data_IF_584952808527
#
_entry.id   IF_584952808527
#
_cell.length_a   1.000
_cell.length_b   1.000
_cell.length_c   1.000
_cell.angle_alpha   90.00
_cell.angle_beta   90.00
_cell.angle_gamma   90.00
#
_symmetry.space_group_name_H-M   'P 1'
#
loop_
_entity.id
_entity.type
_entity.pdbx_description
1 polymer ?
#
# COMPACT_ATOMS: atom_id res chain seq x y z
N UNK A 1 -18.68 52.20 13.43
CA UNK A 1 -17.96 52.18 12.06
C UNK A 1 -16.85 51.86 12.30
N UNK A 2 -16.46 50.54 12.15
CA UNK A 2 -16.28 50.04 10.75
C UNK A 2 -16.56 48.37 11.57
N UNK A 3 -17.65 47.46 11.21
CA UNK A 3 -17.73 46.25 10.93
C UNK A 3 -17.09 45.64 9.75
N UNK A 4 -16.04 44.84 9.50
CA UNK A 4 -15.40 44.05 8.69
C UNK A 4 -15.69 42.67 8.63
N UNK A 5 -16.84 42.39 7.81
CA UNK A 5 -17.23 40.90 7.87
C UNK A 5 -16.26 40.26 6.64
N UNK A 6 -15.44 39.36 7.31
CA UNK A 6 -14.46 38.38 6.34
C UNK A 6 -16.00 37.13 6.02
N UNK A 7 -16.63 37.75 5.10
CA UNK A 7 -17.38 36.37 4.02
C UNK A 7 -16.59 35.32 3.70
N UNK A 8 -16.32 34.65 4.36
CA UNK A 8 -16.21 33.13 4.40
C UNK A 8 -16.52 32.73 2.70
N UNK A 9 -15.86 33.14 1.50
CA UNK A 9 -15.79 32.54 0.32
C UNK A 9 -15.96 31.07 0.20
N UNK A 10 -17.25 30.00 0.48
CA UNK A 10 -17.51 28.71 0.05
C UNK A 10 -16.67 28.61 -0.86
N UNK A 11 -15.66 27.89 -0.81
CA UNK A 11 -14.93 27.26 -1.95
C UNK A 11 -16.25 26.38 -2.74
N UNK A 12 -16.67 26.20 -3.80
CA UNK A 12 -16.85 25.47 -4.61
C UNK A 12 -16.00 23.94 -4.09
N UNK A 13 -16.11 23.35 -3.31
CA UNK A 13 -15.00 21.86 -3.82
C UNK A 13 -15.75 21.28 -4.44
N UNK A 14 -14.77 21.21 -5.77
CA UNK A 14 -15.52 20.22 -7.06
C UNK A 14 -16.04 18.53 -6.52
N UNK A 15 -17.18 18.09 -5.72
CA UNK A 15 -17.28 16.89 -5.33
C UNK A 15 -17.72 16.02 -6.65
N UNK A 16 -17.31 16.24 -7.95
CA UNK A 16 -17.38 15.51 -9.16
C UNK A 16 -16.63 14.28 -8.63
N UNK A 17 -17.26 13.22 -9.26
CA UNK A 17 -16.23 11.86 -9.58
C UNK A 17 -16.47 11.98 -11.01
N UNK A 18 -15.19 11.69 -11.73
CA UNK A 18 -14.62 11.59 -13.00
C UNK A 18 -14.30 10.44 -13.57
N UNK A 19 -14.59 9.75 -14.67
CA UNK A 19 -13.79 8.68 -14.87
C UNK A 19 -12.21 9.35 -15.65
N UNK A 20 -11.21 8.38 -15.66
CA UNK A 20 -9.98 7.86 -15.57
C UNK A 20 -9.68 7.01 -16.31
N UNK A 21 -8.78 6.93 -16.99
CA UNK A 21 -8.05 6.13 -18.07
C UNK A 21 -6.55 5.82 -17.86
N UNK A 22 -5.86 5.19 -17.52
CA UNK A 22 -4.26 5.11 -17.16
C UNK A 22 -4.17 5.13 -18.62
N UNK A 23 -3.38 6.13 -19.26
CA UNK A 23 -2.67 6.48 -20.34
C UNK A 23 -1.70 7.16 -20.43
N UNK A 24 -0.61 6.25 -20.46
CA UNK A 24 1.10 6.68 -20.55
C UNK A 24 1.12 7.44 -22.18
N UNK A 25 1.81 8.43 -22.53
CA UNK A 25 2.12 8.68 -23.35
C UNK A 25 3.21 8.22 -24.18
N UNK A 26 3.60 7.80 -25.65
CA UNK A 26 4.69 7.09 -26.30
C UNK A 26 5.93 7.68 -25.63
N UNK A 27 5.77 9.14 -25.75
CA UNK A 27 7.08 9.53 -25.85
C UNK A 27 7.86 9.40 -24.59
N UNK A 28 6.92 9.30 -22.99
CA UNK A 28 7.35 8.55 -21.77
C UNK A 28 7.84 7.49 -22.15
N UNK A 29 7.25 6.37 -22.81
CA UNK A 29 8.25 5.45 -22.97
C UNK A 29 9.48 5.13 -23.88
N UNK A 30 9.33 6.41 -24.71
CA UNK A 30 10.44 6.59 -25.80
C UNK A 30 12.00 6.96 -24.93
N UNK A 31 11.49 7.96 -23.78
CA UNK A 31 12.64 8.39 -22.84
C UNK A 31 12.91 7.45 -22.13
N UNK A 32 11.98 6.21 -21.17
CA UNK A 32 11.97 5.37 -20.58
C UNK A 32 13.24 4.40 -21.09
N UNK A 33 12.66 3.68 -22.26
CA UNK A 33 13.83 3.03 -23.16
C UNK A 33 15.33 3.66 -23.72
N UNK A 34 15.32 5.31 -23.88
CA UNK A 34 16.30 5.75 -23.88
C UNK A 34 17.43 6.02 -22.62
N UNK A 35 16.62 6.27 -21.68
CA UNK A 35 17.63 6.24 -20.22
C UNK A 35 17.83 5.03 -20.05
N UNK A 36 17.10 3.78 -19.93
CA UNK A 36 17.43 2.46 -20.12
C UNK A 36 18.84 1.86 -20.88
N UNK A 37 18.85 2.30 -22.26
CA UNK A 37 20.04 2.18 -23.09
C UNK A 37 21.19 2.61 -22.87
N UNK A 38 21.16 3.75 -21.96
CA UNK A 38 22.59 4.73 -21.13
C UNK A 38 22.86 4.43 -19.99
N UNK A 39 22.30 3.33 -19.23
CA UNK A 39 22.57 2.90 -18.15
C UNK A 39 23.53 2.55 -18.14
N UNK A 40 24.37 3.36 -16.72
CA UNK A 40 25.76 3.03 -16.13
C UNK A 40 25.36 2.57 -15.20
N UNK A 41 25.79 1.27 -14.85
CA UNK A 41 25.73 0.71 -13.24
C UNK A 41 26.76 0.65 -12.69
N UNK A 42 26.96 1.27 -11.55
CA UNK A 42 28.07 1.19 -10.69
C UNK A 42 29.26 0.02 -10.57
N UNK A 43 30.22 0.56 -10.74
CA UNK A 43 31.63 -0.12 -10.69
C UNK A 43 31.18 -1.05 -9.43
N UNK A 44 31.36 -2.49 -9.36
CA UNK A 44 31.18 -4.27 -8.49
C UNK A 44 32.30 -3.74 -7.19
N UNK A 45 31.97 -3.62 -6.00
CA UNK A 45 32.24 -3.63 -4.78
C UNK A 45 32.31 -4.80 -4.56
N UNK A 46 33.53 -5.09 -3.71
CA UNK A 46 32.98 -6.48 -2.23
C UNK A 46 31.82 -5.96 -1.63
N UNK A 47 30.90 -7.30 -1.70
CA UNK A 47 29.97 -7.32 -1.11
C UNK A 47 28.74 -6.67 -2.26
N UNK A 48 29.18 -7.21 -3.70
CA UNK A 48 27.78 -6.39 -4.84
C UNK A 48 26.65 -7.99 -4.80
N UNK A 49 26.10 -8.27 -3.89
CA UNK A 49 24.92 -9.19 -3.47
C UNK A 49 23.73 -8.62 -2.39
N UNK A 50 23.21 -8.87 -2.20
CA UNK A 50 21.99 -8.50 -1.65
C UNK A 50 21.82 -8.42 0.17
N UNK A 51 23.08 -8.88 0.96
CA UNK A 51 23.56 -8.33 2.01
C UNK A 51 23.77 -6.51 2.26
N UNK A 52 23.69 -5.75 0.99
CA UNK A 52 23.98 -4.33 1.12
C UNK A 52 22.98 -3.78 0.32
N UNK A 53 22.24 -4.83 -0.20
CA UNK A 53 21.08 -3.69 -0.82
C UNK A 53 21.06 -4.64 -3.00
N UNK A 54 20.59 -3.77 -3.48
CA UNK A 54 20.20 -4.58 -5.00
C UNK A 54 21.69 -4.66 -5.77
N UNK A 55 21.88 -5.95 -6.16
CA UNK A 55 23.18 -6.18 -7.23
C UNK A 55 23.19 -5.82 -8.49
N UNK A 56 24.38 -5.61 -9.01
CA UNK A 56 24.49 -5.15 -10.22
C UNK A 56 23.89 -6.50 -11.16
N UNK A 57 24.49 -7.72 -10.77
CA UNK A 57 23.55 -8.85 -11.69
C UNK A 57 21.90 -9.00 -12.31
N UNK A 58 21.63 -8.67 -10.76
CA UNK A 58 19.96 -8.27 -10.68
C UNK A 58 20.02 -7.37 -11.55
N UNK A 59 20.35 -6.25 -11.56
CA UNK A 59 19.92 -4.75 -12.55
C UNK A 59 20.25 -5.04 -13.70
N UNK A 60 20.98 -5.76 -13.78
CA UNK A 60 21.33 -6.06 -15.81
C UNK A 60 20.04 -7.39 -15.72
N UNK A 61 19.92 -8.03 -15.47
CA UNK A 61 18.66 -9.00 -15.65
C UNK A 61 17.31 -8.12 -16.02
N UNK A 62 17.11 -7.44 -14.92
CA UNK A 62 15.58 -6.72 -14.77
C UNK A 62 15.76 -5.14 -16.13
N UNK A 63 16.63 -4.78 -15.80
CA UNK A 63 16.87 -3.55 -17.12
C UNK A 63 16.77 -4.40 -18.49
N UNK A 64 17.36 -5.40 -18.96
CA UNK A 64 17.64 -6.64 -20.17
C UNK A 64 15.58 -7.00 -20.10
N UNK A 65 14.91 -7.37 -19.13
CA UNK A 65 13.56 -7.38 -19.26
C UNK A 65 12.80 -6.18 -19.37
N UNK A 66 13.01 -5.29 -18.67
CA UNK A 66 12.57 -4.08 -18.93
C UNK A 66 12.36 -3.92 -20.34
N UNK A 67 13.44 -3.03 -21.48
CA UNK A 67 14.01 -3.16 -22.41
C UNK A 67 13.38 -4.17 -23.42
N UNK A 68 13.96 -5.06 -23.19
CA UNK A 68 13.49 -6.36 -24.66
C UNK A 68 12.28 -7.39 -24.20
N UNK A 69 11.56 -7.31 -23.06
CA UNK A 69 10.64 -8.34 -22.57
C UNK A 69 9.67 -7.89 -21.96
N UNK A 70 9.10 -6.37 -21.70
CA UNK A 70 8.34 -5.81 -20.35
C UNK A 70 7.32 -5.06 -21.73
N UNK A 71 5.87 -5.85 -21.46
CA UNK A 71 5.23 -4.84 -22.13
C UNK A 71 4.30 -3.93 -21.47
N UNK A 72 4.71 -2.84 -21.43
CA UNK A 72 3.88 -1.79 -20.37
C UNK A 72 2.43 -1.39 -21.21
N UNK A 73 1.90 -1.31 -22.53
CA UNK A 73 0.57 -1.13 -23.19
C UNK A 73 -0.30 -2.49 -22.66
N UNK A 74 0.72 -4.22 -22.57
CA UNK A 74 -0.23 -4.48 -21.69
C UNK A 74 -0.58 -4.72 -20.14
N UNK A 75 0.54 -4.10 -19.63
CA UNK A 75 -0.18 -3.76 -17.85
C UNK A 75 -0.98 -2.75 -18.44
N UNK A 76 -0.98 -1.45 -19.36
CA UNK A 76 -2.02 -0.08 -19.15
C UNK A 76 -3.54 -1.01 -19.55
N UNK A 77 -3.23 -1.72 -19.80
CA UNK A 77 -4.82 -2.15 -20.56
C UNK A 77 -5.37 -2.99 -19.61
N UNK A 78 -4.40 -4.08 -19.06
CA UNK A 78 -4.79 -4.48 -17.92
C UNK A 78 -5.38 -3.62 -16.53
N UNK A 79 -4.81 -2.62 -16.36
CA UNK A 79 -5.28 -2.21 -15.37
C UNK A 79 -6.37 -1.08 -15.93
N UNK A 80 -7.12 -0.89 -17.07
CA UNK A 80 -7.74 -0.09 -17.71
C UNK A 80 -9.34 -1.31 -17.91
N UNK A 81 -8.98 -2.67 -17.48
CA UNK A 81 -9.78 -3.15 -17.66
C UNK A 81 -11.01 -2.95 -16.58
N UNK A 82 -10.33 -2.18 -15.34
CA UNK A 82 -11.06 -2.04 -14.27
C UNK A 82 -12.02 -0.27 -14.49
N UNK A 83 -13.01 0.34 -13.71
CA UNK A 83 -13.00 1.56 -14.04
C UNK A 83 -12.20 2.36 -13.25
N UNK A 84 -11.45 2.78 -13.46
CA UNK A 84 -10.76 4.43 -12.48
C UNK A 84 -11.49 5.92 -12.48
N UNK A 85 -11.46 6.06 -11.39
CA UNK A 85 -12.19 7.97 -11.36
C UNK A 85 -10.55 8.62 -10.82
N UNK A 86 -11.13 9.88 -10.77
CA UNK A 86 -10.96 10.76 -9.86
C UNK A 86 -11.80 11.44 -9.02
N UNK A 87 -11.24 12.37 -8.07
CA UNK A 87 -11.99 13.30 -7.51
C UNK A 87 -11.30 14.34 -6.18
N UNK A 88 -11.87 15.30 -5.98
CA UNK A 88 -10.82 16.09 -4.90
C UNK A 88 -11.79 16.10 -3.30
N UNK A 89 -10.93 15.65 -2.27
CA UNK A 89 -11.60 15.47 -0.98
C UNK A 89 -10.18 17.02 -0.78
N UNK A 90 -10.55 17.63 0.17
CA UNK A 90 -10.24 18.78 0.48
C UNK A 90 -8.99 19.37 -0.38
N UNK A 91 -8.79 19.35 -1.56
CA UNK A 91 -8.05 20.06 -2.65
C UNK A 91 -7.40 18.83 -2.92
N UNK A 92 -7.01 17.78 -2.60
CA UNK A 92 -6.49 16.87 -2.91
C UNK A 92 -6.95 16.07 -3.79
N UNK A 93 -6.12 15.38 -5.37
CA UNK A 93 -6.35 14.72 -5.82
C UNK A 93 -6.51 13.40 -5.33
N UNK A 94 -7.70 12.65 -5.41
CA UNK A 94 -7.66 11.35 -5.21
C UNK A 94 -8.19 10.22 -6.05
N UNK A 95 -7.02 9.51 -7.02
CA UNK A 95 -7.64 8.35 -7.85
C UNK A 95 -7.55 7.35 -7.36
N UNK A 96 -9.04 6.45 -7.47
CA UNK A 96 -9.08 4.93 -6.82
C UNK A 96 -9.67 4.44 -8.34
N UNK A 97 -9.87 3.12 -8.12
CA UNK A 97 -10.38 1.75 -8.98
C UNK A 97 -12.15 1.41 -8.00
N UNK A 98 -12.80 1.80 -8.99
CA UNK A 98 -14.07 1.57 -8.44
C UNK A 98 -15.37 0.47 -9.09
N UNK A 99 -15.22 -0.78 -7.92
CA UNK A 99 -16.04 -2.18 -8.70
C UNK A 99 -17.27 -2.40 -7.99
N UNK A 100 -18.62 -1.56 -7.85
CA UNK A 100 -19.83 -2.18 -7.42
C UNK A 100 -20.10 -3.86 -7.81
N UNK A 101 -20.17 -4.55 -6.61
CA UNK A 101 -20.90 -5.84 -7.12
C UNK A 101 -21.95 -5.86 -7.44
N UNK A 102 -22.75 -6.45 -8.34
CA UNK A 102 -23.87 -6.75 -9.08
C UNK A 102 -24.82 -8.01 -7.66
N UNK A 103 -24.11 -8.29 -6.82
CA UNK A 103 -24.57 -9.49 -5.94
C UNK A 103 -25.54 -8.54 -4.84
N UNK A 104 -26.57 -8.54 -4.60
CA UNK A 104 -27.56 -8.14 -3.59
C UNK A 104 -26.87 -7.78 -1.94
N UNK A 105 -26.62 -6.96 -1.66
CA UNK A 105 -25.98 -6.75 -0.08
C UNK A 105 -25.00 -7.00 -0.12
N UNK A 106 -23.76 -6.83 -1.52
CA UNK A 106 -22.22 -7.05 -1.68
C UNK A 106 -21.81 -6.01 -0.58
N UNK A 107 -20.88 -6.81 0.37
CA UNK A 107 -19.90 -5.62 1.60
C UNK A 107 -19.15 -4.51 1.27
N UNK A 108 -19.23 -3.27 1.08
CA UNK A 108 -18.25 -2.25 0.77
C UNK A 108 -16.97 -2.50 1.43
N UNK A 109 -15.75 -2.86 0.45
CA UNK A 109 -14.30 -2.85 1.00
C UNK A 109 -13.65 -2.34 0.29
N UNK A 110 -12.82 -1.34 1.42
CA UNK A 110 -11.87 -0.06 0.95
C UNK A 110 -10.08 -1.44 0.47
N UNK A 111 -9.76 -0.92 -0.09
CA UNK A 111 -8.14 -2.23 -0.48
C UNK A 111 -7.33 -1.04 -0.33
N UNK A 112 -6.51 -1.16 0.73
CA UNK A 112 -5.22 0.54 0.51
C UNK A 112 -3.72 -0.54 0.25
N UNK A 113 -3.00 -0.48 -0.53
CA UNK A 113 -2.10 -0.50 -1.02
C UNK A 113 -0.39 -0.34 -0.38
N UNK A 114 0.57 -1.39 -0.38
CA UNK A 114 1.53 -1.11 0.18
C UNK A 114 2.82 -0.03 -0.37
N UNK A 115 3.84 0.54 0.58
CA UNK A 115 4.78 1.35 -0.18
C UNK A 115 6.13 0.09 0.24
N UNK A 116 7.01 0.22 -1.02
CA UNK A 116 6.81 0.46 -2.58
C UNK A 116 5.19 -0.24 -2.98
N UNK A 117 4.51 0.18 -3.68
CA UNK A 117 3.15 -0.46 -4.31
C UNK A 117 2.42 0.67 -5.06
N UNK A 118 1.40 0.00 -5.10
CA UNK A 118 0.46 0.52 -5.65
C UNK A 118 -0.84 -0.37 -5.49
N UNK A 119 -2.36 0.56 -6.91
CA UNK A 119 -3.38 0.31 -6.77
C UNK A 119 -3.26 -1.36 -7.84
N UNK A 120 -2.28 -1.32 -8.14
CA UNK A 120 -2.24 -2.45 -9.10
C UNK A 120 -1.87 -3.63 -8.11
N UNK A 121 -1.43 -3.80 -6.94
CA UNK A 121 -1.82 -4.84 -5.77
C UNK A 121 -2.78 -5.54 -6.12
N UNK A 122 -3.73 -5.28 -6.23
CA UNK A 122 -5.27 -5.64 -5.96
C UNK A 122 -5.60 -6.53 -7.49
N UNK A 123 -4.99 -5.75 -8.62
CA UNK A 123 -5.31 -6.28 -9.63
C UNK A 123 -6.41 -7.91 -9.41
N UNK A 124 -5.67 -8.92 -9.26
CA UNK A 124 -6.24 -10.02 -9.36
C UNK A 124 -6.84 -10.88 -8.20
N UNK A 125 -7.29 -9.80 -7.47
CA UNK A 125 -8.53 -9.68 -6.31
C UNK A 125 -10.14 -8.87 -6.86
N UNK A 126 -9.83 -8.39 -7.68
CA UNK A 126 -10.81 -7.27 -7.88
C UNK A 126 -12.26 -7.86 -8.16
N UNK A 127 -11.54 -8.88 -9.51
CA UNK A 127 -12.76 -10.13 -9.79
C UNK A 127 -13.50 -10.73 -8.63
N UNK A 128 -12.51 -11.71 -8.14
CA UNK A 128 -13.07 -12.94 -6.73
C UNK A 128 -13.64 -12.06 -5.95
N UNK A 129 -13.34 -10.57 -5.62
CA UNK A 129 -13.72 -10.16 -4.53
C UNK A 129 -15.86 -9.82 -5.14
N UNK A 130 -15.54 -9.14 -6.06
CA UNK A 130 -17.04 -8.51 -6.87
C UNK A 130 -17.66 -9.64 -7.04
N UNK A 131 -17.48 -10.35 -7.87
CA UNK A 131 -18.27 -11.37 -8.20
C UNK A 131 -17.32 -12.67 -7.82
N UNK A 132 -17.91 -13.45 -6.44
CA UNK A 132 -17.14 -14.79 -5.91
C UNK A 132 -18.03 -15.88 -6.44
N UNK A 133 -18.95 -16.01 -7.13
CA UNK A 133 -19.89 -16.77 -7.84
C UNK A 133 -19.13 -17.38 -9.05
N UNK A 134 -18.72 -16.57 -10.10
CA UNK A 134 -18.00 -17.03 -10.74
C UNK A 134 -16.34 -17.17 -11.05
N UNK A 135 -15.44 -16.80 -9.65
CA UNK A 135 -14.56 -17.71 -9.27
C UNK A 135 -14.54 -19.01 -8.21
N UNK A 136 -16.01 -19.55 -7.90
CA UNK A 136 -16.30 -20.69 -7.09
C UNK A 136 -16.30 -20.83 -5.60
N UNK A 137 -16.44 -19.37 -5.16
CA UNK A 137 -17.33 -18.49 -4.13
C UNK A 137 -18.41 -18.69 -4.12
N UNK A 138 -19.24 -18.28 -3.02
CA UNK A 138 -20.49 -18.04 -2.76
C UNK A 138 -20.85 -16.69 -2.43
N UNK A 139 -22.13 -16.08 -3.28
CA UNK A 139 -22.75 -15.19 -3.25
C UNK A 139 -22.86 -13.95 -1.81
N UNK A 140 -23.00 -14.69 -1.08
CA UNK A 140 -22.86 -13.84 0.44
C UNK A 140 -21.31 -13.56 0.67
N UNK A 141 -20.27 -13.79 -0.19
CA UNK A 141 -19.15 -13.07 -0.03
C UNK A 141 -18.17 -12.25 -0.60
N UNK A 142 -19.65 -12.00 -1.05
CA UNK A 142 -19.30 -10.68 -2.33
C UNK A 142 -18.98 -9.25 -1.63
N UNK A 143 -18.42 -8.45 -2.26
CA UNK A 143 -17.78 -7.13 -2.35
C UNK A 143 -17.69 -6.19 -3.14
N UNK A 144 -18.21 -4.85 -2.84
CA UNK A 144 -18.20 -3.51 -3.77
C UNK A 144 -16.66 -2.98 -3.34
N UNK A 145 -15.81 -3.50 -4.08
CA UNK A 145 -14.86 -2.95 -3.93
C UNK A 145 -14.13 -1.67 -4.47
N UNK A 146 -13.47 -0.74 -3.39
CA UNK A 146 -12.55 0.88 -4.28
C UNK A 146 -11.49 0.42 -3.67
N UNK A 147 -10.35 0.56 -4.62
CA UNK A 147 -8.97 0.68 -4.58
C UNK A 147 -8.49 2.33 -4.60
N UNK A 148 -8.29 3.12 -3.74
CA UNK A 148 -7.68 4.36 -4.04
C UNK A 148 -5.77 3.93 -4.07
N UNK A 149 -5.39 5.24 -5.19
CA UNK A 149 -3.96 5.24 -4.94
C UNK A 149 -4.08 6.16 -3.43
N UNK A 150 -2.80 5.67 -2.84
CA UNK A 150 -2.60 6.95 -1.36
C UNK A 150 -2.62 8.29 -2.13
N UNK A 151 -2.82 9.78 -1.26
CA UNK A 151 -2.03 10.49 -1.36
C UNK A 151 -0.33 10.48 -1.96
N UNK A 152 0.21 11.07 -2.97
CA UNK A 152 1.33 11.04 -3.11
C UNK A 152 1.53 9.95 -3.77
N UNK A 153 0.98 9.10 -4.35
CA UNK A 153 1.30 7.70 -4.99
C UNK A 153 0.59 7.07 -6.36
N UNK A 154 1.40 7.48 -7.23
CA UNK A 154 0.25 6.51 -8.71
C UNK A 154 -0.32 8.16 -8.90
N UNK A 155 -1.53 8.01 -9.47
CA UNK A 155 -2.36 9.52 -10.02
C UNK A 155 -3.29 9.97 -8.92
N UNK A 156 -2.88 9.55 -7.60
CA UNK A 156 -3.43 10.78 -6.48
C UNK A 156 -1.97 11.81 -6.23
N UNK A 157 -1.54 12.65 -7.00
CA UNK A 157 -0.40 13.14 -7.10
C UNK A 157 -0.77 14.44 -8.42
N UNK A 158 -0.27 16.63 -7.61
CA UNK A 158 0.56 16.28 -7.27
C UNK A 158 0.13 16.25 -5.15
N UNK A 159 0.80 16.20 -4.47
CA UNK A 159 0.42 16.30 -3.19
C UNK A 159 0.17 17.97 -2.97
N UNK A 160 -1.11 18.36 -2.52
CA UNK A 160 -1.52 19.83 -2.43
C UNK A 160 -0.67 20.62 -1.07
N UNK A 161 -0.29 19.79 -0.24
CA UNK A 161 0.42 20.28 0.53
C UNK A 161 1.30 19.44 2.06
N UNK A 162 1.89 19.56 3.02
CA UNK A 162 2.08 18.36 3.83
C UNK A 162 1.33 17.79 4.75
N UNK A 163 1.84 16.74 5.71
CA UNK A 163 0.99 16.28 6.87
C UNK A 163 -0.01 15.54 6.36
N UNK A 164 0.42 15.12 5.15
CA UNK A 164 0.05 13.13 4.73
C UNK A 164 0.51 12.75 5.53
N UNK A 165 -0.13 12.29 6.69
CA UNK A 165 0.06 10.76 7.71
C UNK A 165 -0.96 10.44 7.29
N UNK A 166 -0.80 9.05 7.47
CA UNK A 166 -2.06 7.72 7.63
C UNK A 166 -2.85 8.05 8.12
N UNK A 167 -2.92 9.17 9.44
CA UNK A 167 -4.21 9.36 9.97
C UNK A 167 -5.36 10.36 9.32
N UNK A 168 -4.61 11.11 7.97
CA UNK A 168 -4.88 12.02 7.24
C UNK A 168 -5.62 11.38 5.98
N UNK A 169 -4.81 10.49 5.76
CA UNK A 169 -5.29 9.30 4.37
C UNK A 169 -6.22 8.79 5.39
N UNK A 170 -6.46 8.05 6.11
CA UNK A 170 -7.64 7.17 6.48
C UNK A 170 -9.33 8.45 6.42
N UNK A 171 -8.68 9.37 7.27
CA UNK A 171 -9.77 10.45 7.30
C UNK A 171 -10.39 10.94 6.00
N UNK A 172 -9.43 10.87 4.53
CA UNK A 172 -9.89 11.71 3.20
C UNK A 172 -10.56 10.18 2.68
N UNK A 173 -9.95 8.28 3.30
CA UNK A 173 -10.59 7.78 2.64
C UNK A 173 -12.30 7.79 3.14
N UNK A 174 -12.48 7.85 4.50
CA UNK A 174 -13.82 7.81 4.63
C UNK A 174 -14.64 8.83 4.47
N UNK A 175 -14.07 10.08 4.03
CA UNK A 175 -15.10 10.65 2.81
C UNK A 175 -15.10 10.61 1.84
N UNK A 176 -14.10 9.67 1.07
CA UNK A 176 -14.38 9.06 -0.48
C UNK A 176 -15.63 7.65 -0.40
N UNK A 177 -15.40 7.12 0.67
CA UNK A 177 -16.82 6.01 1.24
C UNK A 177 -17.82 6.75 1.36
N UNK A 178 -17.85 7.65 2.27
CA UNK A 178 -18.82 8.81 1.96
C UNK A 178 -19.48 9.48 1.27
N UNK A 179 -18.79 9.65 0.01
CA UNK A 179 -19.06 9.99 -1.19
C UNK A 179 -19.64 9.20 -2.16
N UNK A 180 -19.05 8.02 -2.24
CA UNK A 180 -19.75 7.20 -3.24
C UNK A 180 -20.88 6.45 -2.73
N UNK A 181 -21.46 7.14 -1.57
CA UNK A 181 -22.50 6.23 -0.87
C UNK A 181 -22.79 5.33 0.10
N UNK A 182 -21.41 4.87 0.10
CA UNK A 182 -21.12 3.77 1.12
C UNK A 182 -21.29 4.15 2.86
N UNK A 183 -22.75 3.74 3.52
CA UNK A 183 -22.70 4.43 5.11
C UNK A 183 -22.00 3.06 5.58
N UNK A 184 -21.81 2.36 5.46
CA UNK A 184 -20.60 1.28 6.19
C UNK A 184 -19.92 0.57 5.09
N UNK A 185 -18.81 -0.03 6.16
CA UNK A 185 -17.81 -0.52 4.82
C UNK A 185 -16.69 -1.19 5.30
N UNK A 186 -16.04 -2.41 5.41
CA UNK A 186 -14.71 -2.58 5.94
C UNK A 186 -13.45 -1.95 5.11
N UNK A 187 -12.32 -2.15 5.94
CA UNK A 187 -10.98 -2.09 5.02
C UNK A 187 -10.23 -3.26 4.93
N UNK A 188 -9.22 -2.96 3.93
CA UNK A 188 -8.01 -4.22 3.65
C UNK A 188 -6.80 -3.40 3.54
N UNK A 189 -5.97 -3.98 3.68
CA UNK A 189 -4.40 -3.52 3.18
C UNK A 189 -3.60 -4.07 4.32
N UNK A 190 -1.94 -3.87 3.48
CA UNK A 190 -0.80 -3.76 3.51
C UNK A 190 0.09 -3.13 3.82
N UNK A 191 1.14 -2.91 4.70
CA UNK A 191 2.09 -2.00 5.08
C UNK A 191 1.57 -0.44 5.23
N UNK A 192 1.89 0.38 4.80
CA UNK A 192 1.03 1.78 4.62
C UNK A 192 -0.53 1.50 4.11
N UNK A 193 -1.17 0.64 3.21
CA UNK A 193 -2.22 0.27 3.96
C UNK A 193 -2.84 -0.25 4.88
N UNK A 194 -2.26 -0.88 5.43
CA UNK A 194 -2.43 -1.71 7.36
C UNK A 194 -2.11 -0.78 7.90
N UNK A 195 -1.56 0.39 8.11
CA UNK A 195 -1.45 1.63 8.77
C UNK A 195 -2.84 2.48 8.11
N UNK A 196 -3.27 2.92 7.48
CA UNK A 196 -4.67 3.57 7.12
C UNK A 196 -5.83 2.53 7.28
N UNK A 197 -5.69 0.98 7.55
CA UNK A 197 -7.00 0.50 7.78
C UNK A 197 -6.92 0.68 9.33
N UNK A 198 -5.34 1.00 10.06
CA UNK A 198 -5.38 0.68 11.87
C UNK A 198 -5.70 2.44 12.25
N UNK A 199 -5.41 3.22 11.25
CA UNK A 199 -6.08 4.46 11.51
C UNK A 199 -7.73 4.88 11.08
N UNK A 200 -8.11 4.26 10.69
CA UNK A 200 -9.67 3.60 10.19
C UNK A 200 -10.07 3.13 11.68
N UNK A 201 -9.62 2.12 11.99
CA UNK A 201 -10.11 1.51 13.11
C UNK A 201 -9.54 1.76 14.55
N UNK A 202 -8.88 3.20 14.42
CA UNK A 202 -9.00 4.04 16.02
C UNK A 202 -9.85 5.44 15.77
N UNK A 203 -9.94 5.90 14.68
CA UNK A 203 -11.29 6.76 14.17
C UNK A 203 -12.54 6.05 14.20
N UNK A 204 -12.57 5.20 14.17
CA UNK A 204 -13.61 4.27 14.16
C UNK A 204 -15.44 5.18 13.74
N UNK A 205 -14.71 5.51 12.40
CA UNK A 205 -16.03 6.69 11.84
C UNK A 205 -17.03 5.64 12.07
N UNK A 206 -18.93 5.96 11.79
CA UNK A 206 -19.79 5.16 12.11
C UNK A 206 -20.11 4.56 10.58
N UNK A 207 -19.94 3.72 10.91
CA UNK A 207 -20.81 2.17 10.20
C UNK A 207 -19.48 1.45 9.71
N UNK A 208 -17.86 1.93 10.26
CA UNK A 208 -17.36 1.17 9.99
C UNK A 208 -17.14 -0.45 10.48
N UNK A 209 -17.16 -1.20 9.58
CA UNK A 209 -17.43 -2.80 9.89
C UNK A 209 -16.05 -3.24 10.80
N UNK A 210 -14.69 -3.03 10.55
CA UNK A 210 -13.41 -3.26 10.40
C UNK A 210 -12.62 -3.54 9.81
N UNK A 211 -11.64 -3.78 10.21
CA UNK A 211 -10.14 -3.85 9.24
C UNK A 211 -9.58 -5.29 9.30
N UNK A 212 -9.39 -5.55 8.29
CA UNK A 212 -8.57 -7.13 7.83
C UNK A 212 -7.25 -6.52 7.68
N UNK A 213 -5.72 -7.36 8.04
CA UNK A 213 -4.36 -6.38 7.43
C UNK A 213 -3.66 -7.50 7.16
N UNK A 214 -2.50 -7.42 6.57
CA UNK A 214 -1.53 -8.46 6.57
C UNK A 214 -0.39 -8.40 7.48
N UNK A 215 -0.02 -7.06 8.13
CA UNK A 215 0.73 -6.70 9.31
C UNK A 215 -0.13 -5.99 10.17
N UNK A 216 0.27 -6.06 11.98
CA UNK A 216 0.15 -5.01 12.44
C UNK A 216 1.53 -4.72 13.10
N UNK A 217 2.04 -3.37 13.04
CA UNK A 217 3.69 -2.70 13.18
C UNK A 217 3.16 -2.34 14.71
N UNK A 218 2.96 -3.49 15.63
CA UNK A 218 2.90 -3.35 17.08
C UNK A 218 4.85 -3.84 17.56
N UNK A 219 5.28 -2.73 17.66
CA UNK A 219 6.59 -2.92 18.63
C UNK A 219 6.92 -2.89 20.06
N UNK A 220 7.97 -3.30 20.53
CA UNK A 220 7.94 -2.96 21.76
C UNK A 220 8.37 -1.72 22.25
N UNK A 221 7.91 -1.35 23.49
CA UNK A 221 8.12 -0.37 23.75
C UNK A 221 9.21 0.11 24.88
N UNK A 222 9.77 -1.67 25.43
CA UNK A 222 10.93 -1.66 26.03
C UNK A 222 10.38 -1.55 27.43
N UNK A 223 8.81 -1.66 28.14
CA UNK A 223 8.58 -2.33 29.12
C UNK A 223 8.81 -3.66 29.63
N UNK A 224 9.30 -4.32 30.47
CA UNK A 224 10.17 -5.91 30.73
C UNK A 224 8.44 -6.23 31.26
N UNK A 225 7.11 -5.50 31.65
CA UNK A 225 5.68 -6.18 31.38
C UNK A 225 5.46 -7.09 30.06
N UNK A 226 5.55 -6.30 29.04
CA UNK A 226 5.32 -7.08 27.91
C UNK A 226 5.85 -8.23 27.18
N UNK A 227 6.87 -8.88 27.94
CA UNK A 227 7.21 -9.78 27.53
C UNK A 227 7.54 -10.75 28.67
N UNK A 228 6.58 -10.22 29.58
CA UNK A 228 5.82 -11.59 31.13
C UNK A 228 5.35 -12.59 30.18
N UNK A 229 4.21 -12.60 29.23
CA UNK A 229 3.28 -13.27 28.12
C UNK A 229 3.77 -14.04 26.70
N UNK A 230 5.52 -13.93 27.03
CA UNK A 230 5.94 -14.07 25.42
C UNK A 230 6.24 -15.91 25.43
N UNK A 231 5.73 -16.32 24.37
CA UNK A 231 6.07 -17.63 24.39
C UNK A 231 7.34 -17.74 23.15
N UNK A 232 8.00 -18.94 23.17
CA UNK A 232 9.35 -18.81 21.91
C UNK A 232 9.00 -18.25 20.90
N UNK A 233 7.88 -18.75 20.64
CA UNK A 233 7.41 -18.55 19.00
C UNK A 233 7.24 -16.80 19.01
N UNK A 234 7.09 -16.24 19.94
CA UNK A 234 7.18 -14.58 20.26
C UNK A 234 8.73 -13.63 20.13
N UNK A 235 9.35 -15.01 20.77
CA UNK A 235 10.61 -14.62 20.68
C UNK A 235 11.34 -14.82 19.20
N UNK A 236 11.23 -15.51 18.84
CA UNK A 236 11.40 -16.09 17.31
C UNK A 236 10.87 -15.35 16.40
N UNK A 237 9.35 -14.52 16.61
CA UNK A 237 9.39 -13.19 16.00
C UNK A 237 10.01 -11.75 16.45
N UNK A 238 10.45 -11.76 17.71
CA UNK A 238 11.08 -10.47 18.04
C UNK A 238 12.49 -10.61 17.43
N UNK A 239 12.91 -12.28 16.98
CA UNK A 239 14.80 -11.96 16.50
C UNK A 239 14.51 -12.18 14.96
N UNK A 240 13.53 -12.17 14.35
CA UNK A 240 12.78 -11.93 12.70
C UNK A 240 12.68 -10.13 12.90
N UNK A 241 12.17 -9.23 14.05
CA UNK A 241 11.78 -8.12 13.94
C UNK A 241 13.26 -7.56 13.37
N UNK A 242 14.77 -7.80 14.26
CA UNK A 242 15.94 -7.11 14.29
C UNK A 242 16.43 -8.05 12.40
N UNK A 243 15.70 -8.66 11.82
CA UNK A 243 16.50 -8.82 10.58
C UNK A 243 15.23 -7.74 9.47
N UNK A 244 14.10 -7.53 9.91
CA UNK A 244 13.33 -6.47 9.50
C UNK A 244 13.77 -5.15 9.40
N UNK A 245 14.50 -4.38 10.61
CA UNK A 245 15.12 -3.73 11.11
C UNK A 245 15.92 -3.45 9.95
N UNK A 246 16.89 -4.57 9.67
CA UNK A 246 17.99 -4.17 9.32
C UNK A 246 18.08 -3.95 7.35
N UNK A 247 17.47 -4.59 7.57
CA UNK A 247 16.38 -3.74 6.02
C UNK A 247 15.78 -2.26 5.51
N UNK A 248 15.87 -2.13 6.91
CA UNK A 248 15.07 -0.48 6.78
C UNK A 248 15.63 0.81 6.74
N UNK A 249 16.50 1.02 5.79
CA UNK A 249 17.48 1.84 5.37
C UNK A 249 16.82 2.49 4.60
N UNK A 250 16.10 2.56 3.93
CA UNK A 250 15.22 3.33 3.02
C UNK A 250 14.08 4.16 3.72
N UNK A 251 13.71 3.46 4.80
CA UNK A 251 12.90 4.41 6.02
C UNK A 251 13.31 5.52 6.56
N UNK A 252 15.18 5.38 7.13
CA UNK A 252 15.66 6.32 8.23
C UNK A 252 16.04 6.99 6.52
N UNK A 253 16.26 7.15 5.75
CA UNK A 253 16.59 8.30 4.73
C UNK A 253 15.02 8.80 4.15
N UNK A 254 13.69 8.16 3.92
CA UNK A 254 12.62 9.01 4.20
C UNK A 254 12.18 9.67 4.91
N UNK A 255 12.45 9.18 6.21
CA UNK A 255 11.72 9.96 7.48
C UNK A 255 12.81 11.13 7.49
N UNK A 256 13.67 11.34 7.07
CA UNK A 256 14.34 12.69 7.26
C UNK A 256 15.48 13.45 5.97
N UNK A 257 15.04 12.74 5.04
CA UNK A 257 15.90 13.26 3.70
C UNK A 257 14.97 12.99 2.25
N UNK A 258 13.66 13.13 2.43
CA UNK A 258 12.96 11.97 1.01
C UNK A 258 13.34 13.15 0.11
N UNK A 259 13.12 14.37 0.21
CA UNK A 259 13.51 15.03 -1.02
C UNK A 259 14.60 14.82 -1.55
N UNK A 260 15.98 14.68 -0.56
CA UNK A 260 17.35 14.87 -1.70
C UNK A 260 17.58 13.31 -2.02
N UNK A 261 17.03 11.93 -1.54
CA UNK A 261 16.88 10.99 -2.03
C UNK A 261 16.28 10.93 -3.51
N UNK A 262 15.02 11.58 -3.35
CA UNK A 262 14.25 11.50 -4.88
C UNK A 262 14.55 12.04 -5.44
N UNK A 263 15.67 13.32 -5.53
CA UNK A 263 16.44 13.61 -7.11
C UNK A 263 17.09 12.70 -7.82
N UNK A 264 17.65 11.25 -7.25
CA UNK A 264 18.58 10.70 -7.93
C UNK A 264 17.64 9.42 -8.67
N UNK A 265 16.51 9.37 -7.44
CA UNK A 265 15.82 8.03 -7.99
C UNK A 265 14.60 8.71 -9.15
N UNK A 266 13.69 10.13 -9.31
CA UNK A 266 13.06 10.43 -10.05
C UNK A 266 13.71 10.48 -11.26
N UNK A 267 15.03 10.75 -11.88
CA UNK A 267 16.17 11.02 -12.74
C UNK A 267 16.12 9.68 -13.71
N UNK A 268 16.73 8.73 -12.86
CA UNK A 268 17.00 7.12 -13.45
C UNK A 268 15.97 6.36 -12.88
N UNK A 269 15.91 5.64 -13.91
CA UNK A 269 14.85 4.35 -13.89
C UNK A 269 15.73 2.56 -13.30
N UNK A 270 16.49 3.39 -13.68
CA UNK A 270 17.58 2.05 -12.95
C UNK A 270 17.49 2.36 -11.32
N UNK A 271 17.78 3.91 -11.28
CA UNK A 271 17.34 4.13 -9.60
C UNK A 271 16.23 3.89 -9.21
N UNK A 272 15.27 3.88 -9.82
CA UNK A 272 14.26 3.72 -9.17
C UNK A 272 13.66 2.17 -9.42
N UNK A 273 14.39 1.60 -10.24
CA UNK A 273 14.05 0.02 -9.77
C UNK A 273 15.05 -0.38 -8.91
N UNK A 274 16.26 -0.10 -8.63
CA UNK A 274 17.00 -0.14 -7.54
C UNK A 274 16.38 0.33 -6.06
N UNK A 275 15.99 1.46 -5.74
CA UNK A 275 15.17 1.78 -4.68
C UNK A 275 14.15 0.92 -4.46
N UNK A 276 13.52 0.26 -5.17
CA UNK A 276 12.46 -0.38 -5.38
C UNK A 276 12.74 -2.20 -4.70
N UNK A 277 14.35 -2.21 -4.34
CA UNK A 277 14.97 -3.56 -3.73
C UNK A 277 13.52 -4.58 -2.64
N UNK A 278 13.05 -3.56 -2.36
CA UNK A 278 11.44 -4.10 -1.14
C UNK A 278 11.02 -5.04 -1.81
N UNK A 279 10.23 -5.25 -3.27
CA UNK A 279 10.09 -6.12 -3.83
C UNK A 279 10.44 -7.87 -3.89
N UNK A 280 12.00 -7.41 -3.27
CA UNK A 280 12.92 -8.77 -3.28
C UNK A 280 13.47 -9.20 -1.94
N UNK A 281 13.70 -8.46 -1.23
CA UNK A 281 14.30 -8.14 0.36
C UNK A 281 12.96 -7.55 1.39
N UNK A 282 11.94 -7.73 1.28
CA UNK A 282 10.73 -7.71 2.17
C UNK A 282 10.38 -9.38 1.80
N UNK A 283 11.17 -10.39 3.07
CA UNK A 283 10.91 -11.81 2.56
C UNK A 283 12.29 -12.45 2.19
N UNK A 284 13.86 -12.16 2.34
CA UNK A 284 15.00 -12.36 2.87
C UNK A 284 15.41 -13.37 1.32
N UNK A 285 14.39 -12.78 0.26
CA UNK A 285 14.64 -13.06 -1.25
C UNK A 285 13.95 -14.30 -1.44
N UNK A 286 13.17 -14.73 -0.73
CA UNK A 286 11.85 -15.28 -0.86
C UNK A 286 10.68 -15.07 -1.61
N UNK A 287 10.36 -13.83 -1.83
CA UNK A 287 9.66 -13.45 -2.46
C UNK A 287 8.88 -14.04 -4.10
N UNK A 288 7.61 -14.16 -4.09
CA UNK A 288 7.11 -15.24 -5.26
C UNK A 288 6.33 -14.07 -6.10
N UNK A 289 6.83 -12.67 -6.14
CA UNK A 289 6.16 -11.21 -7.18
C UNK A 289 7.15 -11.45 -8.09
N UNK A 290 6.39 -12.12 -9.17
CA UNK A 290 7.24 -11.64 -10.65
C UNK A 290 8.17 -10.19 -11.28
N UNK A 291 8.92 -10.70 -12.09
CA UNK A 291 9.59 -9.35 -12.81
C UNK A 291 8.18 -8.71 -13.42
N UNK A 292 7.82 -9.06 -13.82
CA UNK A 292 6.47 -8.41 -14.61
C UNK A 292 5.92 -7.26 -13.80
N UNK A 293 5.54 -7.75 -12.57
CA UNK A 293 4.92 -7.49 -11.54
C UNK A 293 5.29 -6.67 -10.86
N UNK A 294 6.85 -6.69 -10.68
CA UNK A 294 8.28 -5.65 -10.07
C UNK A 294 8.15 -4.71 -11.06
N UNK A 295 8.12 -4.73 -12.65
CA UNK A 295 8.35 -4.17 -13.39
C UNK A 295 7.17 -3.06 -13.46
N UNK A 296 6.39 -3.70 -13.37
CA UNK A 296 4.74 -2.80 -13.51
C UNK A 296 4.89 -1.53 -12.59
N UNK A 297 5.16 -1.89 -11.22
CA UNK A 297 4.93 -1.02 -9.87
C UNK A 297 6.27 0.16 -9.94
N UNK A 298 7.59 -0.14 -10.75
CA UNK A 298 8.69 0.37 -10.95
C UNK A 298 7.86 1.74 -12.13
N UNK A 299 7.32 1.02 -13.08
CA UNK A 299 6.84 1.67 -14.00
C UNK A 299 6.02 2.69 -13.38
N UNK A 300 5.50 2.43 -12.92
CA UNK A 300 4.35 3.50 -12.29
C UNK A 300 4.78 4.37 -11.64
N UNK A 301 5.31 4.26 -10.70
CA UNK A 301 6.38 5.37 -9.86
C UNK A 301 7.14 6.33 -10.99
N UNK A 302 7.61 5.83 -11.85
CA UNK A 302 8.42 6.12 -13.01
C UNK A 302 7.50 7.33 -13.57
N UNK A 303 6.18 6.87 -14.62
CA UNK A 303 5.18 7.07 -15.04
C UNK A 303 4.74 8.64 -14.39
N UNK A 304 4.24 8.16 -13.18
CA UNK A 304 4.20 9.31 -12.71
C UNK A 304 5.03 10.44 -11.86
N UNK A 305 6.08 10.15 -12.12
CA UNK A 305 7.17 11.02 -11.08
C UNK A 305 6.73 11.23 -9.74
N UNK A 306 6.30 10.01 -9.14
CA UNK A 306 5.73 9.57 -7.50
C UNK A 306 6.69 9.47 -6.64
N UNK A 307 7.78 9.02 -6.49
CA UNK A 307 8.79 8.74 -5.17
C UNK A 307 9.19 10.15 -4.24
N UNK A 308 9.04 10.74 -4.70
CA UNK A 308 9.16 12.11 -4.07
C UNK A 308 8.16 12.20 -3.03
N UNK A 309 7.03 12.17 -3.71
CA UNK A 309 5.84 12.22 -3.40
C UNK A 309 5.34 10.87 -2.16
N UNK A 310 5.54 9.55 -2.70
CA UNK A 310 5.02 8.72 -2.42
C UNK A 310 6.53 8.42 -0.27
N UNK A 311 7.77 9.04 -1.08
CA UNK A 311 8.30 8.90 0.14
C UNK A 311 8.06 9.86 1.27
N UNK A 312 7.34 10.84 0.81
CA UNK A 312 7.37 11.72 2.40
C UNK A 312 6.40 11.12 3.29
N UNK A 313 5.20 10.56 3.51
CA UNK A 313 4.85 10.17 4.00
C UNK A 313 5.16 9.73 5.64
N UNK A 314 6.34 9.05 5.18
CA UNK A 314 7.47 8.72 6.41
C UNK A 314 7.81 9.27 6.96
N UNK A 315 8.40 10.96 6.39
CA UNK A 315 9.06 12.05 6.74
C UNK A 315 7.55 12.04 7.94
N UNK A 316 6.52 12.06 7.04
CA UNK A 316 5.11 12.87 7.80
C UNK A 316 5.17 12.11 8.92
N UNK A 317 4.53 10.90 9.20
CA UNK A 317 4.44 10.05 10.29
C UNK A 317 5.41 10.04 11.79
N UNK A 318 7.20 10.22 11.10
CA UNK A 318 8.12 10.72 12.05
C UNK A 318 8.20 11.74 12.56
N UNK A 319 7.50 13.15 12.17
CA UNK A 319 7.23 13.97 12.21
C UNK A 319 5.74 14.25 13.10
N UNK A 320 5.06 13.17 13.15
CA UNK A 320 3.61 13.49 13.53
C UNK A 320 3.07 14.07 14.72
N UNK A 321 4.23 14.01 15.63
CA UNK A 321 4.21 13.97 16.86
C UNK A 321 2.87 13.33 17.70
N UNK A 322 2.24 12.22 16.99
CA UNK A 322 0.77 11.43 17.78
C UNK A 322 1.54 10.76 18.69
N UNK A 323 0.65 10.57 19.31
CA UNK A 323 0.91 9.66 20.69
C UNK A 323 0.35 8.37 20.04
N UNK A 324 0.40 6.75 20.61
CA UNK A 324 -0.04 6.23 20.32
C UNK A 324 -1.46 5.67 20.89
N UNK A 325 -2.30 4.84 19.96
CA UNK A 325 -3.76 5.38 20.56
C UNK A 325 -4.37 3.68 20.62
N UNK A 326 -5.11 3.63 21.21
CA UNK A 326 -5.45 2.20 21.01
C UNK A 326 -7.06 2.16 20.03
N UNK A 327 -6.90 0.55 19.21
CA UNK A 327 -7.68 0.66 18.65
C UNK A 327 -8.90 0.00 19.01
N UNK A 328 -9.76 -0.50 19.12
CA UNK A 328 -11.29 -0.62 19.10
C UNK A 328 -12.17 -1.59 17.94
N UNK A 329 -11.89 -0.80 17.02
CA UNK A 329 -12.47 -1.90 15.83
C UNK A 329 -12.51 -3.05 15.77
N UNK A 330 -13.48 -4.39 15.43
CA UNK A 330 -12.99 -5.61 14.68
C UNK A 330 -11.94 -5.32 14.06
N UNK A 331 -10.93 -6.30 13.89
CA UNK A 331 -9.54 -6.16 13.87
C UNK A 331 -9.58 -7.70 13.48
N UNK A 332 -8.83 -8.30 11.57
CA UNK A 332 -8.43 -9.54 11.21
C UNK A 332 -7.22 -9.12 10.82
N UNK A 333 -6.55 -10.19 11.30
CA UNK A 333 -4.83 -10.11 10.94
C UNK A 333 -4.53 -11.49 10.40
N UNK A 334 -3.71 -11.30 9.28
CA UNK A 334 -2.90 -12.32 8.58
C UNK A 334 -1.49 -12.29 8.50
N UNK A 335 -0.78 -13.92 9.01
CA UNK A 335 0.59 -13.92 8.77
C UNK A 335 1.43 -14.39 8.08
N UNK A 336 1.94 -13.78 7.26
CA UNK A 336 2.38 -14.50 5.97
C UNK A 336 3.67 -15.24 6.29
N UNK A 337 4.22 -16.73 6.03
CA UNK A 337 5.77 -16.57 6.40
C UNK A 337 7.06 -16.59 6.22
N UNK A 338 7.29 -15.57 4.93
CA UNK A 338 8.29 -14.48 4.58
C UNK A 338 7.69 -13.48 5.06
N UNK A 339 6.87 -12.72 5.84
CA UNK A 339 7.07 -11.31 5.72
C UNK A 339 7.19 -10.98 7.50
N UNK A 340 7.19 -9.86 8.37
CA UNK A 340 7.16 -9.20 9.13
C UNK A 340 6.20 -10.11 10.55
N UNK A 341 6.30 -10.05 11.35
CA UNK A 341 5.46 -11.11 12.34
C UNK A 341 5.14 -10.45 13.30
N UNK A 342 3.27 -10.39 13.33
CA UNK A 342 2.82 -9.53 13.80
C UNK A 342 2.87 -10.65 15.33
N UNK A 343 3.83 -9.77 16.73
CA UNK A 343 3.43 -10.48 17.62
C UNK A 343 2.52 -10.41 18.31
N UNK A 344 1.38 -11.77 18.86
CA UNK A 344 0.36 -11.54 19.21
C UNK A 344 -0.08 -10.73 20.58
N UNK A 345 1.18 -11.02 21.45
CA UNK A 345 1.20 -9.91 22.93
C UNK A 345 0.78 -8.57 22.42
N UNK A 346 1.64 -8.28 21.82
CA UNK A 346 1.99 -6.98 21.34
C UNK A 346 0.74 -6.57 20.66
N UNK A 347 0.29 -7.29 19.76
CA UNK A 347 -0.59 -6.52 18.93
C UNK A 347 -1.95 -6.57 19.86
N UNK A 348 -2.36 -7.14 20.74
CA UNK A 348 -3.55 -7.54 21.54
C UNK A 348 -3.49 -6.13 23.00
N UNK A 349 -2.03 -5.94 22.97
CA UNK A 349 -1.86 -4.52 23.73
C UNK A 349 -2.29 -3.26 23.09
N UNK A 350 -2.27 -2.81 21.49
CA UNK A 350 -2.62 -1.86 20.78
C UNK A 350 -3.98 -1.98 20.08
N UNK A 351 -4.39 -3.17 20.27
CA UNK A 351 -5.65 -3.26 19.67
C UNK A 351 -6.77 -4.63 20.42
N UNK A 352 -8.04 -3.81 21.30
CA UNK A 352 -8.64 -5.04 21.89
C UNK A 352 -9.72 -5.54 21.58
N UNK A 353 -9.81 -5.74 20.09
CA UNK A 353 -10.63 -6.13 19.59
C UNK A 353 -10.40 -7.31 18.03
N UNK A 354 -9.40 -7.79 18.48
CA UNK A 354 -8.66 -8.98 17.30
C UNK A 354 -9.56 -10.14 17.34
N UNK A 355 -10.38 -10.46 16.36
CA UNK A 355 -11.34 -11.25 16.63
C UNK A 355 -10.99 -12.17 15.25
N UNK A 356 -9.98 -11.96 14.43
CA UNK A 356 -9.66 -13.26 13.31
C UNK A 356 -8.25 -13.19 13.45
N UNK A 357 -7.53 -13.99 13.03
CA UNK A 357 -5.98 -13.92 13.14
C UNK A 357 -6.25 -15.83 12.28
N UNK A 358 -5.03 -15.22 10.97
CA UNK A 358 -4.87 -16.82 10.31
C UNK A 358 -3.48 -16.75 10.33
N UNK A 359 -2.48 -17.81 9.72
CA UNK A 359 -1.13 -18.00 9.54
C UNK A 359 -0.95 -18.68 8.55
N UNK A 360 -0.50 -18.59 7.72
CA UNK A 360 0.23 -19.21 6.12
C UNK A 360 1.49 -19.63 6.34
N UNK A 361 1.96 -20.85 6.05
CA UNK A 361 3.01 -21.28 5.61
C UNK A 361 4.06 -20.85 4.33
N UNK A 362 3.29 -20.51 3.48
CA UNK A 362 3.80 -19.40 2.04
C UNK A 362 3.54 -17.96 1.99
N UNK A 363 4.23 -17.36 1.62
CA UNK A 363 4.19 -15.89 0.79
C UNK A 363 4.69 -14.92 1.80
N UNK A 364 5.14 -13.20 1.16
CA UNK A 364 5.69 -12.46 1.99
C UNK A 364 4.95 -11.27 2.13
N UNK A 365 5.63 -9.87 1.85
CA UNK A 365 5.24 -8.78 2.34
C UNK A 365 4.12 -8.02 1.31
N UNK A 366 3.77 -8.67 -0.18
CA UNK A 366 3.33 -8.54 -0.95
C UNK A 366 2.41 -9.61 -1.00
N UNK A 367 2.30 -10.34 -0.17
CA UNK A 367 0.70 -11.08 -0.19
C UNK A 367 -0.56 -11.13 -1.18
N UNK A 368 -0.83 -10.07 -1.37
CA UNK A 368 -1.74 -9.50 -2.28
C UNK A 368 -1.32 -9.65 -3.98
N UNK A 369 -0.18 -9.74 -4.23
CA UNK A 369 0.31 -9.77 -5.39
C UNK A 369 1.32 -11.24 -5.26
N UNK A 370 1.31 -11.89 -4.13
CA UNK A 370 2.10 -13.34 -4.20
C UNK A 370 1.05 -14.32 -4.34
N UNK A 371 0.17 -14.14 -3.43
CA UNK A 371 -0.95 -15.22 -2.55
C UNK A 371 -2.57 -14.30 -2.70
N UNK A 372 -3.12 -13.83 -3.86
CA UNK A 372 -4.28 -13.21 -4.02
C UNK A 372 -5.76 -14.03 -3.58
N UNK A 373 -5.00 -15.57 -3.83
CA UNK A 373 -6.46 -16.50 -3.26
C UNK A 373 -6.45 -16.93 -1.87
N UNK A 374 -5.57 -16.73 -1.60
CA UNK A 374 -5.49 -16.73 0.13
C UNK A 374 -5.55 -15.45 0.95
N UNK A 375 -5.39 -14.66 0.39
CA UNK A 375 -6.11 -12.72 0.82
C UNK A 375 -7.30 -13.37 0.47
N UNK A 376 -7.50 -13.25 -0.30
CA UNK A 376 -9.11 -13.24 -0.69
C UNK A 376 -10.09 -14.34 0.28
N UNK A 377 -10.12 -15.16 0.10
CA UNK A 377 -10.32 -16.42 1.12
C UNK A 377 -10.64 -15.95 2.82
N UNK A 378 -9.32 -15.64 3.01
CA UNK A 378 -9.06 -15.30 4.19
C UNK A 378 -10.02 -13.88 4.94
N UNK A 379 -9.78 -12.74 3.78
CA UNK A 379 -10.83 -11.87 4.05
C UNK A 379 -12.53 -12.36 4.18
N UNK A 380 -12.89 -12.88 3.29
CA UNK A 380 -14.29 -13.16 3.18
C UNK A 380 -14.48 -14.13 4.47
N UNK A 381 -13.55 -14.73 4.79
CA UNK A 381 -13.68 -15.79 6.39
C UNK A 381 -14.16 -14.50 7.62
N UNK A 382 -12.90 -13.59 7.46
CA UNK A 382 -13.22 -12.39 8.28
C UNK A 382 -14.49 -11.61 8.47
N UNK A 383 -14.85 -10.83 6.93
CA UNK A 383 -16.17 -10.23 7.41
C UNK A 383 -17.46 -10.93 7.20
N UNK A 384 -17.59 -12.29 6.92
CA UNK A 384 -18.85 -13.19 6.85
C UNK A 384 -19.39 -13.41 8.95
N UNK A 385 -18.08 -13.50 9.54
CA UNK A 385 -18.50 -13.18 11.20
C UNK A 385 -18.75 -12.01 11.47
N UNK A 386 -18.42 -10.89 10.94
CA UNK A 386 -19.07 -9.57 11.25
C UNK A 386 -20.51 -8.96 11.62
#
# INVERSE_FOLDING_TARGET
MFLYGFYGRAMNTNESIRPFTVTIAQADLDDLNARLARTRLPEAAPGDDWDLGTPNHYLSEMVDRWQNGFDWRAQEARMNEFPHYLTEIDGQTVHFIHVPSEVEGATPLLLTHTYPGSFADFLDMIGPLTDPVAYGGSAEDAFSVVVPSIPGFGFSTPLVDRGWTMARVARTFDTLMRRLGYESYGAHGSDAGAMVARELGVLNPPGFLGLHVLQLFSFPSGDPAEFEKFTPADYAALEHLQWFQSVGGYNAINSTRPQTVAVGISDSPVGQLAWNELFNNFGNGTSLVTQDQILTEVSLYWFTNTSAAAGRYHYEEANSGAEPQLNHAPTGVVVFADDFKTIRPLADRDNTNIVHWSNYDKGGHFASLERPDEVTADLRKFFRNL
#
